data_IF_021403096785
#
_entry.id   IF_021403096785
#
_cell.length_a   1.000
_cell.length_b   1.000
_cell.length_c   1.000
_cell.angle_alpha   90.00
_cell.angle_beta   90.00
_cell.angle_gamma   90.00
#
_symmetry.space_group_name_H-M   'P 1'
#
loop_
_entity.id
_entity.type
_entity.pdbx_description
1 polymer ?
#
# COMPACT_ATOMS: atom_id res chain seq x y z
N UNK A 1 3.38 32.46 7.92
CA UNK A 1 2.00 32.30 8.77
C UNK A 1 2.03 33.45 10.02
N UNK A 2 2.76 34.03 10.10
CA UNK A 2 2.95 35.00 10.80
C UNK A 2 2.42 36.54 10.85
N UNK A 3 2.65 37.11 9.40
CA UNK A 3 1.86 38.35 8.54
C UNK A 3 0.76 38.12 8.81
N UNK A 4 -0.20 36.47 8.21
CA UNK A 4 -1.23 36.38 8.10
C UNK A 4 -2.01 36.15 9.46
N UNK A 5 -1.65 35.93 10.75
CA UNK A 5 -2.49 35.85 11.85
C UNK A 5 -2.36 37.08 12.24
N UNK A 6 -1.51 37.97 12.09
CA UNK A 6 -1.88 39.25 12.70
C UNK A 6 -2.68 40.51 11.89
N UNK A 7 -2.44 39.99 10.47
CA UNK A 7 -3.30 40.41 9.71
C UNK A 7 -4.77 40.33 9.76
N UNK A 8 -5.22 38.92 9.81
CA UNK A 8 -6.92 38.67 9.69
C UNK A 8 -7.09 38.30 11.26
N UNK A 9 -5.92 37.91 12.49
CA UNK A 9 -6.52 37.97 13.93
C UNK A 9 -7.11 37.04 14.11
N UNK A 10 -6.49 35.50 13.00
CA UNK A 10 -7.03 34.47 13.22
C UNK A 10 -6.05 33.36 13.00
N UNK A 11 -6.07 32.23 13.81
CA UNK A 11 -5.43 31.30 13.92
C UNK A 11 -4.58 30.33 12.49
N UNK A 12 -3.47 30.78 12.27
CA UNK A 12 -2.94 30.49 11.39
C UNK A 12 -2.41 29.02 11.55
N UNK A 13 -2.43 27.83 10.77
CA UNK A 13 -1.62 26.88 10.93
C UNK A 13 -1.66 25.65 9.55
N UNK A 14 -0.25 25.52 9.57
CA UNK A 14 0.31 24.62 8.37
C UNK A 14 1.74 24.33 8.19
N UNK A 15 2.10 23.71 6.87
CA UNK A 15 3.44 23.64 6.24
C UNK A 15 3.63 25.24 6.33
N UNK A 16 5.21 25.82 6.58
CA UNK A 16 5.73 26.69 6.10
C UNK A 16 7.33 26.35 5.68
N UNK A 17 7.78 26.67 4.25
CA UNK A 17 9.05 27.03 4.03
C UNK A 17 10.17 27.91 4.56
N UNK A 18 10.84 27.38 5.76
CA UNK A 18 12.22 28.63 5.96
C UNK A 18 13.19 28.11 5.28
N UNK A 19 14.49 28.54 6.08
CA UNK A 19 15.68 28.66 5.87
C UNK A 19 16.69 27.46 5.33
N UNK A 20 15.89 26.54 6.41
CA UNK A 20 16.10 24.92 6.29
C UNK A 20 15.11 23.95 6.08
N UNK A 21 13.97 24.84 5.24
CA UNK A 21 13.19 23.15 4.26
C UNK A 21 12.26 23.99 5.30
N UNK A 22 10.75 23.00 5.17
CA UNK A 22 10.00 22.71 5.93
C UNK A 22 9.59 22.81 7.49
N UNK A 23 8.33 23.66 7.86
CA UNK A 23 8.44 23.13 9.48
C UNK A 23 6.84 23.31 9.51
N UNK A 24 5.81 21.88 10.12
CA UNK A 24 4.59 22.59 11.09
C UNK A 24 4.57 23.63 12.43
N UNK A 25 3.89 24.81 11.35
CA UNK A 25 3.44 25.93 12.17
C UNK A 25 2.40 25.84 12.73
N UNK A 26 1.55 26.69 14.11
CA UNK A 26 0.49 27.32 14.68
C UNK A 26 0.45 28.66 14.95
N UNK A 27 0.31 29.68 14.92
CA UNK A 27 0.24 30.69 15.17
C UNK A 27 -0.46 31.32 15.22
N UNK A 28 -0.92 31.48 16.77
CA UNK A 28 -2.07 32.71 17.60
C UNK A 28 -1.78 34.04 17.92
N UNK A 29 -2.97 34.82 17.10
CA UNK A 29 -3.09 35.79 17.97
C UNK A 29 -3.38 36.23 19.25
N UNK A 30 -2.67 37.18 20.03
CA UNK A 30 -2.83 37.63 20.93
C UNK A 30 -3.31 39.22 20.98
N UNK A 31 -4.29 39.20 22.72
CA UNK A 31 -5.27 40.28 22.58
C UNK A 31 -5.22 40.61 24.04
N UNK A 32 -4.66 42.09 23.97
CA UNK A 32 -4.79 42.49 25.40
C UNK A 32 -5.55 43.32 25.77
N UNK A 33 -6.69 43.35 26.36
CA UNK A 33 -8.03 44.38 26.70
C UNK A 33 -8.46 44.15 25.11
N UNK A 34 -8.68 43.38 24.58
CA UNK A 34 -9.39 43.65 23.01
C UNK A 34 -8.46 44.17 21.79
N UNK A 35 -7.47 44.76 22.35
CA UNK A 35 -6.48 45.28 21.16
C UNK A 35 -5.25 44.01 20.89
N UNK A 36 -5.65 44.22 19.85
CA UNK A 36 -4.62 42.94 19.10
C UNK A 36 -2.86 43.21 19.25
N UNK A 37 -1.84 42.60 19.98
CA UNK A 37 -0.65 43.17 20.70
C UNK A 37 0.46 42.53 19.93
N UNK A 38 0.22 41.33 19.04
CA UNK A 38 0.77 40.81 18.27
C UNK A 38 0.77 38.86 18.02
N UNK A 39 0.95 38.17 18.13
CA UNK A 39 1.53 36.30 18.32
C UNK A 39 1.93 35.31 18.49
N UNK A 40 1.89 34.49 18.87
CA UNK A 40 2.48 33.17 19.44
C UNK A 40 2.94 32.55 18.71
N UNK A 41 3.95 31.68 18.03
CA UNK A 41 4.10 30.90 17.06
C UNK A 41 4.29 29.55 17.97
N UNK A 42 4.41 28.53 17.96
CA UNK A 42 4.65 27.46 17.86
C UNK A 42 5.37 26.17 16.68
N UNK A 43 6.15 25.71 16.60
CA UNK A 43 6.62 24.93 15.64
C UNK A 43 7.56 23.62 15.98
N UNK A 44 7.18 22.80 15.02
CA UNK A 44 8.37 21.70 15.03
C UNK A 44 8.81 21.20 13.48
N UNK A 45 9.65 20.52 13.33
CA UNK A 45 10.16 20.44 11.93
C UNK A 45 9.71 20.00 10.89
N UNK A 46 9.47 19.79 9.73
CA UNK A 46 9.06 18.86 9.05
C UNK A 46 9.94 17.84 8.08
N UNK A 47 11.05 17.74 8.59
CA UNK A 47 11.96 16.76 8.09
C UNK A 47 13.01 15.60 9.22
N UNK A 48 13.63 15.82 8.96
CA UNK A 48 14.52 13.98 9.54
C UNK A 48 13.71 13.28 10.79
N UNK A 49 13.89 14.44 11.68
CA UNK A 49 13.12 13.71 12.86
C UNK A 49 11.68 13.54 12.64
N UNK A 50 11.02 14.06 12.49
CA UNK A 50 9.47 13.99 12.35
C UNK A 50 9.19 12.11 10.99
N UNK A 51 9.90 12.12 10.03
CA UNK A 51 10.24 11.12 9.99
C UNK A 51 10.74 9.56 10.39
N UNK A 52 11.30 10.00 11.65
CA UNK A 52 12.45 8.60 12.51
C UNK A 52 10.88 8.55 13.27
N UNK A 53 10.23 9.68 13.90
CA UNK A 53 9.09 9.60 14.96
C UNK A 53 7.69 8.73 13.97
N UNK A 54 7.45 8.61 13.14
CA UNK A 54 7.07 7.70 11.99
C UNK A 54 7.15 6.66 11.61
N UNK A 55 8.71 6.10 11.37
CA UNK A 55 9.06 5.02 11.37
C UNK A 55 9.09 4.02 12.37
N UNK A 56 9.33 4.47 13.59
CA UNK A 56 9.31 3.98 15.10
C UNK A 56 8.23 3.54 15.01
N UNK A 57 6.68 4.05 14.73
CA UNK A 57 5.65 3.61 15.06
C UNK A 57 5.04 2.75 13.49
N UNK A 58 5.37 2.88 12.68
CA UNK A 58 5.10 2.58 11.61
C UNK A 58 6.23 1.52 10.48
N UNK A 59 6.54 0.70 10.74
CA UNK A 59 7.76 -0.03 9.67
C UNK A 59 7.66 0.30 8.23
N UNK A 60 8.50 0.88 7.56
CA UNK A 60 8.84 1.44 6.50
C UNK A 60 10.20 2.82 6.07
N UNK A 61 9.98 2.45 5.24
CA UNK A 61 11.39 4.01 4.59
C UNK A 61 10.28 5.09 4.26
N UNK A 62 10.89 6.14 4.28
CA UNK A 62 10.08 7.80 4.51
C UNK A 62 11.04 8.83 3.89
N UNK A 63 10.43 9.45 3.06
CA UNK A 63 11.51 10.43 2.51
C UNK A 63 10.39 11.50 2.04
N UNK A 64 10.75 12.79 2.42
CA UNK A 64 10.45 14.28 1.84
C UNK A 64 10.80 14.60 0.75
N UNK A 65 10.25 14.60 -0.58
CA UNK A 65 10.30 15.92 -1.63
C UNK A 65 10.11 17.11 -1.88
N UNK A 66 10.68 18.43 -2.09
CA UNK A 66 10.41 18.90 -2.86
C UNK A 66 9.94 18.89 -3.77
N UNK A 67 8.30 19.67 -4.83
CA UNK A 67 8.41 19.42 -6.02
C UNK A 67 8.72 21.04 -6.95
N UNK A 68 9.78 21.65 -6.40
CA UNK A 68 10.25 23.06 -6.92
C UNK A 68 11.22 22.32 -7.55
N UNK A 69 11.60 22.84 -9.03
CA UNK A 69 12.17 22.72 -9.89
C UNK A 69 12.55 21.41 -10.70
N UNK A 70 11.07 20.89 -10.26
CA UNK A 70 11.14 19.63 -11.16
C UNK A 70 11.58 19.83 -12.81
N UNK A 71 12.27 19.09 -13.37
CA UNK A 71 12.90 19.66 -15.07
C UNK A 71 13.71 20.73 -15.05
N UNK A 72 14.44 21.53 -13.96
CA UNK A 72 15.25 22.17 -14.36
C UNK A 72 16.72 21.58 -14.47
N UNK A 73 16.75 21.81 -16.02
CA UNK A 73 18.52 20.33 -16.09
C UNK A 73 19.69 21.30 -15.34
N UNK A 74 19.47 22.26 -14.64
CA UNK A 74 20.29 22.83 -13.81
C UNK A 74 20.90 22.37 -12.54
N UNK A 75 19.90 21.52 -12.24
CA UNK A 75 19.60 20.91 -10.43
C UNK A 75 19.93 19.91 -10.70
N UNK A 76 20.45 19.11 -9.93
CA UNK A 76 21.00 17.84 -9.91
C UNK A 76 19.52 16.96 -8.78
N UNK A 77 19.11 16.25 -9.34
CA UNK A 77 17.71 15.51 -9.08
C UNK A 77 18.10 14.78 -7.37
N UNK A 78 19.13 15.09 -7.35
CA UNK A 78 19.26 14.78 -5.50
C UNK A 78 18.69 16.19 -4.84
N UNK A 79 18.90 17.11 -5.27
CA UNK A 79 18.50 18.28 -4.51
C UNK A 79 17.21 18.70 -3.95
N UNK A 80 16.24 18.02 -4.46
CA UNK A 80 14.75 18.11 -3.97
C UNK A 80 14.40 16.95 -2.81
N UNK A 81 15.53 16.09 -2.31
CA UNK A 81 15.59 15.55 -1.13
C UNK A 81 15.35 16.37 -0.09
N UNK A 82 14.12 16.80 0.89
CA UNK A 82 14.38 17.60 1.49
C UNK A 82 14.73 17.08 3.22
N UNK A 83 13.92 15.50 3.29
CA UNK A 83 14.08 14.51 4.35
C UNK A 83 14.31 13.17 3.98
N UNK A 84 15.31 12.06 4.62
CA UNK A 84 14.75 10.82 4.58
C UNK A 84 15.50 9.74 5.87
N UNK A 85 14.98 8.90 5.83
CA UNK A 85 15.14 8.07 6.96
C UNK A 85 16.89 7.00 6.21
N UNK A 86 16.73 6.56 4.96
CA UNK A 86 17.65 6.23 4.42
C UNK A 86 18.39 7.11 3.16
N UNK A 87 19.32 5.94 2.50
CA UNK A 87 19.14 6.50 0.82
C UNK A 87 18.29 5.69 0.36
N UNK A 88 18.07 6.71 -1.08
CA UNK A 88 16.70 6.56 -1.39
C UNK A 88 17.32 5.66 -3.22
N UNK A 89 16.78 4.41 -2.93
CA UNK A 89 17.32 3.67 -3.87
C UNK A 89 15.89 3.23 -4.79
N UNK A 90 14.75 3.72 -4.24
CA UNK A 90 13.72 3.51 -4.99
C UNK A 90 13.11 5.15 -5.86
N UNK A 91 14.41 5.31 -6.63
CA UNK A 91 13.69 6.87 -7.13
C UNK A 91 12.74 6.74 -8.26
N UNK A 92 11.62 7.42 -8.01
CA UNK A 92 10.13 7.74 -9.21
C UNK A 92 10.52 9.33 -9.63
N UNK A 93 10.46 8.78 -11.29
CA UNK A 93 11.23 10.02 -11.70
C UNK A 93 10.36 10.17 -13.01
N UNK A 94 9.40 9.26 -12.99
CA UNK A 94 7.76 9.34 -14.01
C UNK A 94 7.64 10.41 -13.95
N UNK A 95 7.37 11.40 -15.10
CA UNK A 95 6.75 12.48 -15.25
C UNK A 95 5.26 12.45 -15.17
N UNK A 96 4.08 11.50 -15.61
CA UNK A 96 2.91 11.32 -15.33
C UNK A 96 2.62 11.35 -13.94
N UNK A 97 3.17 10.36 -12.87
CA UNK A 97 3.40 10.63 -11.34
C UNK A 97 3.42 11.82 -10.92
N UNK A 98 4.70 12.68 -11.32
CA UNK A 98 4.95 14.47 -11.13
C UNK A 98 4.08 15.06 -11.37
N UNK A 99 3.18 14.71 -12.86
CA UNK A 99 2.00 15.62 -12.84
C UNK A 99 0.58 15.63 -12.24
N UNK A 100 0.55 14.11 -11.66
CA UNK A 100 -0.55 13.76 -10.90
C UNK A 100 0.16 14.26 -9.88
N UNK A 101 0.63 14.01 -8.99
CA UNK A 101 1.54 14.87 -7.16
C UNK A 101 1.15 16.40 -7.68
N UNK A 102 1.66 17.60 -8.73
CA UNK A 102 1.24 18.23 -8.74
C UNK A 102 -0.51 19.05 -9.32
N UNK A 103 -1.40 18.10 -9.33
CA UNK A 103 -2.75 18.09 -9.40
C UNK A 103 -2.93 17.70 -7.98
N UNK A 104 -2.23 17.20 -6.80
CA UNK A 104 -2.88 16.69 -5.12
C UNK A 104 -2.97 15.31 -5.11
N UNK A 105 -3.31 14.56 -6.70
CA UNK A 105 -3.53 13.35 -6.04
C UNK A 105 -2.19 12.08 -5.79
N UNK A 106 -2.59 11.45 -5.13
CA UNK A 106 -1.91 10.18 -4.27
C UNK A 106 -1.47 9.23 -5.41
N UNK A 107 -0.45 9.29 -5.64
CA UNK A 107 -0.09 8.31 -6.51
C UNK A 107 0.68 6.58 -5.63
N UNK A 108 0.22 4.95 -6.37
CA UNK A 108 0.59 4.30 -5.66
C UNK A 108 1.15 2.97 -6.88
N UNK A 109 2.47 2.78 -6.33
CA UNK A 109 3.34 2.13 -7.00
C UNK A 109 3.82 0.92 -6.25
N UNK A 110 3.92 -0.32 -7.50
CA UNK A 110 4.90 -1.36 -7.24
C UNK A 110 5.99 -1.42 -7.83
N UNK A 111 7.22 -1.68 -7.12
CA UNK A 111 8.19 -1.74 -7.88
C UNK A 111 8.54 -2.81 -8.53
N UNK A 112 9.53 -3.31 -9.97
CA UNK A 112 9.54 -4.05 -11.01
C UNK A 112 9.66 -4.94 -10.60
N UNK A 113 10.33 -5.34 -9.72
CA UNK A 113 10.72 -6.54 -8.67
C UNK A 113 9.39 -7.27 -7.98
N UNK A 114 8.53 -6.53 -7.63
CA UNK A 114 7.08 -6.87 -6.73
C UNK A 114 7.35 -7.04 -5.29
N UNK A 115 9.02 -6.42 -4.83
CA UNK A 115 9.25 -6.38 -3.64
C UNK A 115 8.79 -5.12 -2.28
N UNK A 116 8.47 -4.02 -3.31
CA UNK A 116 7.95 -3.33 -2.16
C UNK A 116 7.00 -2.16 -3.13
N UNK A 117 6.37 -1.90 -2.30
CA UNK A 117 5.10 -0.70 -2.39
C UNK A 117 5.97 0.22 -2.25
N UNK A 118 5.19 1.50 -3.31
CA UNK A 118 5.88 2.62 -2.77
C UNK A 118 4.52 3.65 -2.91
N UNK A 119 4.48 4.70 -2.33
CA UNK A 119 3.14 5.28 -2.18
C UNK A 119 3.61 7.26 -2.12
N UNK A 120 3.39 7.62 -2.66
CA UNK A 120 3.38 9.23 -3.27
C UNK A 120 2.33 10.33 -3.04
N UNK A 121 2.55 10.84 -1.64
CA UNK A 121 1.15 11.63 -0.85
C UNK A 121 1.89 13.29 -1.11
N UNK A 122 1.26 13.65 -1.97
CA UNK A 122 1.15 15.40 -1.75
C UNK A 122 1.11 16.57 -0.89
N UNK A 123 2.13 17.04 -0.34
CA UNK A 123 1.28 18.25 0.83
C UNK A 123 1.47 19.14 0.48
N UNK A 124 1.06 19.79 1.22
CA UNK A 124 0.20 21.28 1.20
C UNK A 124 1.26 22.05 1.86
N UNK A 125 1.11 23.71 1.66
CA UNK A 125 1.54 24.71 2.75
C UNK A 125 0.75 25.34 3.41
N UNK A 126 0.59 26.31 4.02
CA UNK A 126 -0.27 27.18 4.93
C UNK A 126 -1.12 27.70 4.35
N UNK A 127 -1.13 28.29 2.96
CA UNK A 127 -1.75 28.96 1.82
C UNK A 127 -2.45 27.68 0.74
N UNK A 128 -2.34 26.71 1.42
CA UNK A 128 -2.90 25.45 0.38
C UNK A 128 -2.35 24.80 -0.87
N UNK A 129 -1.18 25.74 -1.47
CA UNK A 129 0.01 25.42 -2.53
C UNK A 129 0.39 24.08 -2.46
N UNK A 130 0.62 23.22 -3.58
CA UNK A 130 0.98 22.06 -3.31
C UNK A 130 2.87 22.23 -3.23
N UNK A 131 3.84 21.75 -1.96
CA UNK A 131 4.79 22.18 -2.42
C UNK A 131 5.60 21.39 -2.47
N UNK A 132 5.21 19.68 -2.47
CA UNK A 132 5.91 18.74 -2.50
C UNK A 132 5.03 17.54 -2.01
N UNK A 133 5.91 15.92 -2.07
CA UNK A 133 5.49 15.00 -1.63
C UNK A 133 6.19 14.15 -0.23
N UNK A 134 5.40 13.18 0.46
CA UNK A 134 6.15 12.37 1.49
C UNK A 134 5.62 10.94 0.66
N UNK A 135 7.05 10.20 0.40
CA UNK A 135 7.17 9.40 -0.02
C UNK A 135 7.19 7.85 1.22
N UNK A 136 6.26 7.20 1.08
CA UNK A 136 6.17 5.84 1.46
C UNK A 136 7.09 4.35 1.05
N UNK A 137 7.86 3.86 1.32
CA UNK A 137 8.65 2.49 0.58
C UNK A 137 7.65 1.72 1.87
N UNK A 138 7.05 0.42 1.52
CA UNK A 138 7.00 -0.84 2.64
C UNK A 138 7.56 -1.85 1.89
N UNK A 139 8.39 -2.41 2.47
CA UNK A 139 8.72 -3.89 2.12
C UNK A 139 7.56 -5.17 2.22
N UNK A 140 7.21 -5.79 1.34
CA UNK A 140 6.37 -6.64 1.47
C UNK A 140 7.11 -8.39 0.55
N UNK A 141 7.93 -8.67 1.05
CA UNK A 141 8.68 -9.70 0.97
C UNK A 141 8.21 -10.90 1.69
N UNK A 142 8.21 -10.99 2.61
CA UNK A 142 7.69 -11.65 3.46
C UNK A 142 6.39 -11.95 3.71
N UNK A 143 5.79 -10.81 3.07
CA UNK A 143 3.86 -11.03 3.04
C UNK A 143 3.85 -12.10 1.70
N UNK A 144 4.20 -11.58 0.60
CA UNK A 144 4.73 -11.85 -0.80
C UNK A 144 4.69 -14.01 -0.47
N UNK A 145 5.39 -14.17 0.41
CA UNK A 145 6.24 -15.33 0.41
C UNK A 145 5.05 -15.96 1.30
N UNK A 146 4.53 -15.66 2.21
CA UNK A 146 4.07 -16.24 2.96
C UNK A 146 2.55 -16.48 1.92
N UNK A 147 1.83 -15.65 1.33
CA UNK A 147 0.87 -15.48 0.56
C UNK A 147 1.14 -16.51 -0.70
N UNK A 148 2.20 -16.65 -1.07
CA UNK A 148 2.51 -17.74 -2.14
C UNK A 148 2.39 -19.15 -1.34
N UNK A 149 3.61 -19.60 -0.13
CA UNK A 149 3.02 -20.56 0.36
C UNK A 149 1.82 -21.14 0.77
N UNK A 150 1.18 -20.13 1.30
CA UNK A 150 -0.43 -20.64 1.71
C UNK A 150 -1.18 -20.69 0.27
N UNK A 151 -1.10 -20.10 -0.37
CA UNK A 151 -1.48 -20.47 -2.47
C UNK A 151 -1.02 -21.96 -3.02
N UNK A 152 0.51 -22.32 -2.75
CA UNK A 152 1.10 -23.45 -3.32
C UNK A 152 0.42 -24.36 -2.45
N UNK A 153 0.49 -24.39 -0.68
CA UNK A 153 -0.36 -25.54 -0.02
C UNK A 153 -1.50 -25.74 -0.18
N UNK A 154 -2.27 -24.54 -0.21
CA UNK A 154 -3.92 -24.71 -0.46
C UNK A 154 -4.36 -25.63 -2.31
N UNK A 155 -3.22 -25.08 -2.97
CA UNK A 155 -3.34 -26.19 -4.42
C UNK A 155 -2.95 -27.51 -4.10
N UNK A 156 -2.07 -27.43 -3.18
CA UNK A 156 -1.72 -29.05 -2.78
C UNK A 156 -2.74 -29.73 -2.22
N UNK A 157 -2.97 -29.33 -1.13
CA UNK A 157 -4.25 -29.84 -0.23
C UNK A 157 -6.25 -29.90 -1.09
N UNK A 158 -6.49 -28.95 -1.83
CA UNK A 158 -7.32 -29.30 -2.90
C UNK A 158 -6.93 -30.16 -3.91
N UNK A 159 -5.65 -30.57 -4.39
CA UNK A 159 -5.68 -31.48 -5.49
C UNK A 159 -6.01 -32.40 -4.66
N UNK A 160 -5.65 -32.96 -3.54
CA UNK A 160 -5.67 -33.93 -2.57
C UNK A 160 -6.99 -34.52 -2.17
N UNK A 161 -7.79 -33.27 -1.87
CA UNK A 161 -9.21 -33.66 -1.40
C UNK A 161 -9.80 -34.26 -2.96
N UNK A 162 -9.43 -33.37 -4.15
CA UNK A 162 -10.36 -34.15 -5.17
C UNK A 162 -9.79 -35.20 -5.75
N UNK A 163 -8.75 -35.97 -5.30
CA UNK A 163 -8.01 -36.78 -6.05
C UNK A 163 -8.84 -37.84 -4.92
N UNK A 164 -8.68 -38.02 -3.84
CA UNK A 164 -9.43 -38.80 -2.38
C UNK A 164 -10.91 -39.01 -3.00
N UNK A 165 -11.89 -37.81 -3.82
CA UNK A 165 -13.06 -37.56 -3.68
C UNK A 165 -13.54 -38.68 -4.83
N UNK A 166 -12.55 -38.49 -6.08
CA UNK A 166 -12.76 -39.39 -7.32
C UNK A 166 -12.49 -40.58 -7.05
N UNK A 167 -11.30 -40.90 -6.33
CA UNK A 167 -11.09 -41.94 -5.87
C UNK A 167 -12.55 -42.67 -5.37
N UNK A 168 -12.99 -42.55 -4.00
CA UNK A 168 -13.87 -42.97 -3.45
C UNK A 168 -15.42 -42.92 -4.79
N UNK A 169 -15.74 -42.39 -5.14
CA UNK A 169 -16.55 -42.34 -6.16
C UNK A 169 -16.29 -43.27 -7.37
N UNK A 170 -14.95 -43.63 -7.73
CA UNK A 170 -14.82 -44.96 -8.40
C UNK A 170 -14.88 -45.97 -8.10
N UNK A 171 -14.24 -46.53 -6.81
CA UNK A 171 -14.54 -47.80 -5.89
C UNK A 171 -16.24 -47.39 -5.76
N UNK A 172 -16.76 -46.98 -5.19
CA UNK A 172 -18.10 -46.73 -5.10
C UNK A 172 -19.16 -47.40 -6.32
N UNK A 173 -18.97 -46.65 -7.45
CA UNK A 173 -19.46 -47.25 -9.04
C UNK A 173 -18.74 -48.45 -9.07
N UNK A 174 -17.83 -49.05 -8.80
CA UNK A 174 -17.28 -50.36 -9.42
C UNK A 174 -17.68 -51.53 -8.02
N UNK A 175 -18.22 -51.46 -7.38
CA UNK A 175 -18.33 -51.89 -6.42
C UNK A 175 -20.10 -52.02 -6.00
N UNK A 176 -21.09 -51.03 -6.31
CA UNK A 176 -22.49 -50.94 -5.83
C UNK A 176 -22.94 -51.49 -7.41
N UNK A 177 -21.97 -51.01 -8.42
CA UNK A 177 -22.73 -51.46 -10.27
C UNK A 177 -22.42 -52.78 -10.58
N UNK A 178 -21.12 -53.34 -9.74
CA UNK A 178 -20.84 -54.70 -10.93
C UNK A 178 -21.47 -56.22 -10.61
N UNK A 179 -22.32 -56.20 -9.15
CA UNK A 179 -23.41 -56.93 -8.98
C UNK A 179 -24.53 -56.85 -9.86
N UNK A 180 -25.11 -55.75 -10.13
CA UNK A 180 -26.10 -55.59 -10.92
C UNK A 180 -25.40 -55.62 -12.77
N UNK A 181 -24.68 -55.96 -13.12
CA UNK A 181 -24.38 -56.48 -14.35
C UNK A 181 -24.70 -57.92 -14.26
N UNK A 182 -24.16 -59.04 -12.95
CA UNK A 182 -24.24 -60.20 -12.51
C UNK A 182 -25.85 -60.58 -12.46
N UNK A 183 -26.41 -59.96 -11.99
CA UNK A 183 -27.46 -60.17 -11.58
C UNK A 183 -28.27 -59.97 -12.83
N UNK A 184 -28.27 -59.25 -13.77
CA UNK A 184 -28.55 -58.93 -15.11
C UNK A 184 -28.23 -59.95 -16.25
N UNK A 185 -26.88 -60.81 -15.86
CA UNK A 185 -26.51 -61.97 -16.61
C UNK A 185 -27.11 -63.06 -16.16
N UNK A 186 -27.56 -62.97 -14.54
CA UNK A 186 -28.06 -64.45 -14.44
C UNK A 186 -29.46 -64.42 -14.67
N UNK A 187 -30.27 -63.47 -14.96
CA UNK A 187 -31.72 -63.32 -15.17
C UNK A 187 -31.57 -63.81 -16.94
N UNK A 188 -31.09 -63.14 -17.57
CA UNK A 188 -30.63 -63.31 -18.76
C UNK A 188 -30.78 -65.14 -19.53
N UNK A 189 -29.96 -65.76 -18.62
CA UNK A 189 -29.59 -67.22 -18.65
C UNK A 189 -31.10 -67.78 -17.90
N UNK A 190 -31.16 -67.75 -17.05
CA UNK A 190 -32.75 -68.22 -16.69
C UNK A 190 -33.61 -67.68 -17.80
N UNK A 191 -34.27 -66.68 -18.29
CA UNK A 191 -34.89 -66.42 -19.47
C UNK A 191 -34.43 -67.76 -20.88
N UNK A 192 -33.25 -67.48 -21.70
CA UNK A 192 -32.49 -68.52 -21.84
C UNK A 192 -33.07 -70.29 -21.52
N UNK A 193 -33.45 -70.29 -20.21
CA UNK A 193 -34.37 -71.46 -20.10
C UNK A 193 -33.18 -72.51 -19.20
N UNK A 194 -31.92 -71.96 -18.74
CA UNK A 194 -30.90 -72.64 -18.12
C UNK A 194 -31.32 -73.00 -16.72
N UNK A 195 -31.81 -73.63 -15.81
CA UNK A 195 -32.28 -73.71 -14.70
C UNK A 195 -31.47 -74.36 -13.92
N UNK A 196 -30.19 -74.51 -14.34
CA UNK A 196 -29.87 -76.08 -13.47
C UNK A 196 -28.30 -74.89 -12.13
N UNK A 197 -28.41 -73.79 -12.00
CA UNK A 197 -27.58 -73.14 -11.01
C UNK A 197 -28.42 -72.38 -9.59
N UNK A 198 -28.38 -72.80 -8.88
CA UNK A 198 -28.98 -72.68 -7.42
C UNK A 198 -28.16 -70.81 -7.04
#
# INVERSE_FOLDING_TARGET
TVNMANSTKEIVKGLEEGANGYGFRVVVPVFYEGVHIGSVEYGSEFGKQFLQDIKDSYPGEYFIYSLKNIGDPNLDSGSNVIASTTEDVWRIEDEEYMKSLEKGETVYLTTQDQNYNVVLIPFKDFNGEIKGYYKVVNDRIETVDSINAIKRNSILITGALLLILVSIFYILLTRLLKPIGLLIDAIEEVAAGDLTKK
#
